data_IF_998624515854
#
_entry.id   IF_998624515854
#
_cell.length_a   1.000
_cell.length_b   1.000
_cell.length_c   1.000
_cell.angle_alpha   90.00
_cell.angle_beta   90.00
_cell.angle_gamma   90.00
#
_symmetry.space_group_name_H-M   'P 1'
#
loop_
_entity.id
_entity.type
_entity.pdbx_description
1 polymer ?
#
# COMPACT_ATOMS: atom_id res chain seq x y z
N UNK A 1 -28.27 -20.30 -28.29
CA UNK A 1 -27.58 -20.71 -27.04
C UNK A 1 -26.06 -20.57 -27.10
N UNK A 2 -24.76 -20.62 -27.84
CA UNK A 2 -23.36 -20.65 -28.01
C UNK A 2 -23.46 -19.19 -28.30
N UNK A 3 -23.99 -18.18 -29.10
CA UNK A 3 -23.75 -16.85 -28.64
C UNK A 3 -24.09 -16.35 -27.41
N UNK A 4 -24.76 -16.72 -26.52
CA UNK A 4 -25.25 -16.15 -25.39
C UNK A 4 -23.91 -16.40 -24.60
N UNK A 5 -23.12 -17.65 -24.48
CA UNK A 5 -21.75 -18.11 -23.52
C UNK A 5 -20.92 -17.28 -24.30
N UNK A 6 -20.56 -17.36 -25.33
CA UNK A 6 -19.42 -16.35 -26.42
C UNK A 6 -19.40 -15.06 -25.78
N UNK A 7 -20.56 -14.42 -25.87
CA UNK A 7 -20.87 -12.61 -24.72
C UNK A 7 -20.59 -12.90 -24.04
N UNK A 8 -20.98 -13.81 -23.28
CA UNK A 8 -20.69 -14.01 -21.64
C UNK A 8 -19.19 -14.37 -21.24
N UNK A 9 -18.28 -14.68 -21.99
CA UNK A 9 -16.84 -15.20 -21.88
C UNK A 9 -16.04 -13.25 -22.32
N UNK A 10 -16.63 -13.00 -23.24
CA UNK A 10 -16.28 -11.34 -23.97
C UNK A 10 -16.38 -10.62 -22.56
N UNK A 11 -17.37 -10.29 -21.85
CA UNK A 11 -17.62 -9.68 -21.01
C UNK A 11 -16.82 -9.77 -19.60
N UNK A 12 -16.62 -10.90 -19.32
CA UNK A 12 -15.77 -11.77 -18.08
C UNK A 12 -13.97 -11.02 -18.36
N UNK A 13 -13.58 -11.31 -19.90
CA UNK A 13 -12.31 -10.84 -20.27
C UNK A 13 -12.00 -9.70 -20.25
N UNK A 14 -13.31 -8.29 -20.52
CA UNK A 14 -13.34 -7.04 -20.40
C UNK A 14 -13.31 -6.70 -19.61
N UNK A 15 -13.93 -7.43 -18.30
CA UNK A 15 -13.52 -7.03 -16.85
C UNK A 15 -12.06 -7.50 -15.97
N UNK A 16 -11.94 -8.67 -16.61
CA UNK A 16 -10.32 -8.75 -16.35
C UNK A 16 -9.64 -7.52 -16.56
N UNK A 17 -9.56 -7.46 -17.75
CA UNK A 17 -8.73 -6.30 -18.56
C UNK A 17 -8.57 -5.04 -18.40
N UNK A 18 -10.15 -4.08 -17.77
CA UNK A 18 -10.17 -3.25 -16.69
C UNK A 18 -9.43 -3.46 -15.45
N UNK A 19 -9.59 -4.31 -14.77
CA UNK A 19 -9.11 -4.74 -13.68
C UNK A 19 -7.27 -4.74 -13.48
N UNK A 20 -6.98 -5.13 -15.47
CA UNK A 20 -5.27 -5.13 -15.28
C UNK A 20 -4.68 -3.68 -15.35
N UNK A 21 -5.83 -3.14 -16.49
CA UNK A 21 -5.79 -1.57 -16.66
C UNK A 21 -5.39 -0.56 -15.32
N UNK A 22 -6.53 -0.91 -14.42
CA UNK A 22 -6.56 0.03 -13.32
C UNK A 22 -4.88 -0.18 -12.33
N UNK A 23 -4.52 -1.83 -12.16
CA UNK A 23 -3.19 -1.71 -11.99
C UNK A 23 -2.22 -0.97 -12.50
N UNK A 24 -1.94 -1.05 -13.43
CA UNK A 24 -1.28 -0.75 -14.32
C UNK A 24 -1.12 0.85 -14.03
N UNK A 25 -2.03 1.47 -14.03
CA UNK A 25 -2.38 3.26 -14.11
C UNK A 25 -2.05 3.27 -12.45
N UNK A 26 -2.39 2.92 -11.54
CA UNK A 26 -1.84 2.67 -9.99
C UNK A 26 -0.26 2.47 -10.23
N UNK A 27 0.74 1.54 -10.90
CA UNK A 27 1.90 1.25 -10.77
C UNK A 27 2.54 2.31 -11.36
N UNK A 28 2.01 2.82 -12.37
CA UNK A 28 2.60 3.73 -13.19
C UNK A 28 2.84 5.42 -12.38
N UNK A 29 1.41 5.52 -11.39
CA UNK A 29 1.91 6.72 -10.87
C UNK A 29 3.28 6.61 -9.95
N UNK A 30 4.24 6.93 -10.50
CA UNK A 30 5.87 6.93 -9.59
C UNK A 30 5.53 7.92 -7.70
N UNK A 31 4.71 8.97 -7.91
CA UNK A 31 5.01 9.48 -6.62
C UNK A 31 4.16 8.77 -5.31
N UNK A 32 2.91 7.97 -5.64
CA UNK A 32 2.77 6.54 -5.11
C UNK A 32 3.43 5.47 -4.87
N UNK A 33 4.02 5.16 -5.57
CA UNK A 33 4.80 4.39 -5.70
C UNK A 33 6.15 4.26 -4.74
N UNK A 34 6.85 5.24 -4.49
CA UNK A 34 7.56 6.23 -3.74
C UNK A 34 7.29 6.45 -2.35
N UNK A 35 5.98 6.45 -2.02
CA UNK A 35 4.89 6.73 -0.68
C UNK A 35 4.74 5.50 -0.38
N UNK A 36 4.69 4.40 -0.92
CA UNK A 36 4.24 2.73 -0.75
C UNK A 36 5.96 2.41 -0.18
N UNK A 37 7.01 2.70 -1.03
CA UNK A 37 7.62 2.04 -0.62
C UNK A 37 8.55 2.91 0.90
N UNK A 38 8.59 4.37 0.76
CA UNK A 38 8.83 4.94 2.31
C UNK A 38 7.99 4.22 3.39
N UNK A 39 6.78 3.82 2.91
CA UNK A 39 5.72 3.77 3.72
C UNK A 39 6.44 2.00 4.67
N UNK A 40 6.68 1.54 3.59
CA UNK A 40 7.36 0.15 3.76
C UNK A 40 8.85 0.00 4.70
N UNK A 41 9.42 0.94 4.45
CA UNK A 41 10.68 0.80 5.24
C UNK A 41 10.77 1.77 6.56
N UNK A 42 9.39 2.26 7.13
CA UNK A 42 9.46 2.82 8.13
C UNK A 42 9.06 1.75 9.57
N UNK A 43 10.02 2.60 10.51
CA UNK A 43 10.10 1.22 11.92
C UNK A 43 8.77 1.25 11.80
N UNK A 44 8.43 0.32 12.21
CA UNK A 44 7.55 -0.36 12.93
C UNK A 44 6.47 1.15 14.12
N UNK A 45 5.61 0.88 14.01
CA UNK A 45 4.99 1.92 15.55
C UNK A 45 5.54 1.15 16.88
N UNK A 46 6.27 2.14 17.23
CA UNK A 46 6.50 2.07 19.04
C UNK A 46 5.95 3.05 19.43
N UNK A 47 5.84 2.55 21.00
CA UNK A 47 4.96 3.51 22.09
C UNK A 47 6.81 5.03 22.22
N UNK A 48 5.94 6.05 22.12
CA UNK A 48 7.43 7.10 22.33
C UNK A 48 8.08 6.97 23.51
N UNK A 49 7.71 6.27 24.32
CA UNK A 49 8.70 5.72 25.67
C UNK A 49 9.68 5.34 25.70
N UNK A 50 9.23 3.89 25.07
CA UNK A 50 9.94 2.82 24.73
C UNK A 50 11.12 3.49 23.47
N UNK A 51 10.85 4.15 22.12
CA UNK A 51 11.41 4.70 21.60
C UNK A 51 13.09 5.34 22.55
N UNK A 52 12.58 6.51 23.18
CA UNK A 52 13.51 7.29 23.68
C UNK A 52 14.36 6.38 24.63
N UNK A 53 13.53 4.93 25.58
CA UNK A 53 14.40 4.67 26.57
C UNK A 53 15.32 3.05 25.28
N UNK A 54 15.44 2.99 24.47
CA UNK A 54 16.12 2.56 23.27
C UNK A 54 17.31 3.44 23.03
N UNK A 55 17.30 4.79 22.50
CA UNK A 55 17.70 5.95 22.10
C UNK A 55 19.01 6.12 23.53
N UNK A 56 18.80 5.79 24.74
CA UNK A 56 19.36 5.96 26.07
C UNK A 56 19.08 7.69 26.36
N UNK A 57 17.34 8.47 26.09
CA UNK A 57 17.21 9.45 26.61
C UNK A 57 15.83 8.50 27.66
N UNK A 58 16.17 9.13 29.18
CA UNK A 58 15.49 9.03 30.18
C UNK A 58 14.33 9.76 30.07
N UNK A 59 13.11 9.65 29.56
CA UNK A 59 11.94 10.57 30.35
C UNK A 59 11.68 11.47 31.30
N UNK A 60 12.36 11.05 32.51
CA UNK A 60 12.61 11.61 33.39
C UNK A 60 13.55 12.95 34.08
N UNK A 61 14.36 12.71 33.20
CA UNK A 61 15.56 13.92 32.93
C UNK A 61 15.38 15.08 32.68
N UNK A 62 13.74 15.52 32.03
CA UNK A 62 12.67 16.37 31.08
C UNK A 62 12.01 16.89 32.10
N UNK A 63 11.94 16.86 33.13
CA UNK A 63 10.47 16.85 34.43
C UNK A 63 11.86 18.27 35.16
N UNK A 64 11.94 19.27 34.95
CA UNK A 64 11.74 21.14 35.57
C UNK A 64 10.77 21.14 35.74
#
# INVERSE_FOLDING_TARGET
>A
MIKQEILKDLIEIKEKLDSIIETLEIISDEELMESIKRAREQPPKRDFEDFLREIGIDSLSMSD
#
